data_IF_633728188040
#
_entry.id   IF_633728188040
#
_cell.length_a   1.000
_cell.length_b   1.000
_cell.length_c   1.000
_cell.angle_alpha   90.00
_cell.angle_beta   90.00
_cell.angle_gamma   90.00
#
_symmetry.space_group_name_H-M   'P 1'
#
loop_
_entity.id
_entity.type
_entity.pdbx_description
1 polymer ?
#
# COMPACT_ATOMS: atom_id res chain seq x y z
N UNK A 1 -9.47 -22.41 9.50
CA UNK A 1 -9.98 -21.81 10.63
C UNK A 1 -9.68 -20.39 10.81
N UNK A 2 -8.38 -20.23 10.51
CA UNK A 2 -7.68 -18.89 10.70
C UNK A 2 -7.57 -18.20 9.72
N UNK A 3 -7.55 -18.66 8.25
CA UNK A 3 -7.63 -17.42 6.86
C UNK A 3 -9.14 -16.66 7.05
N UNK A 4 -10.34 -17.18 7.08
CA UNK A 4 -11.79 -16.80 7.13
C UNK A 4 -11.90 -15.10 7.87
N UNK A 5 -10.55 -15.49 8.85
CA UNK A 5 -10.39 -13.80 10.01
C UNK A 5 -10.23 -12.49 9.56
N UNK A 6 -8.78 -13.21 8.88
CA UNK A 6 -7.92 -12.44 7.81
C UNK A 6 -8.63 -11.10 7.10
N UNK A 7 -9.28 -12.52 6.28
CA UNK A 7 -9.74 -11.65 5.18
C UNK A 7 -10.93 -10.66 5.39
N UNK A 8 -12.10 -11.47 6.62
CA UNK A 8 -12.95 -10.67 7.13
C UNK A 8 -12.71 -8.91 7.33
N UNK A 9 -11.88 -9.30 8.38
CA UNK A 9 -10.65 -7.47 9.09
C UNK A 9 -10.25 -7.18 8.11
N UNK A 10 -9.67 -7.67 7.29
CA UNK A 10 -9.27 -6.42 6.15
C UNK A 10 -10.62 -5.65 5.48
N UNK A 11 -11.19 -6.64 4.93
CA UNK A 11 -12.95 -5.76 4.25
C UNK A 11 -13.56 -5.06 5.58
N UNK A 12 -13.63 -4.87 6.32
CA UNK A 12 -14.00 -4.05 7.30
C UNK A 12 -12.84 -2.97 7.65
N UNK A 13 -11.85 -2.90 7.69
CA UNK A 13 -10.62 -2.03 7.71
C UNK A 13 -10.69 -1.00 6.59
N UNK A 14 -11.01 -1.74 5.15
CA UNK A 14 -11.14 -1.01 4.33
C UNK A 14 -12.22 -0.41 4.21
N UNK A 15 -13.24 -0.98 4.23
CA UNK A 15 -14.67 0.21 4.84
C UNK A 15 -14.68 1.30 5.96
N UNK A 16 -14.35 1.37 6.99
CA UNK A 16 -13.52 2.16 8.01
C UNK A 16 -12.97 3.32 7.38
N UNK A 17 -11.55 2.68 6.81
CA UNK A 17 -10.85 4.01 6.59
C UNK A 17 -11.66 4.48 5.35
N UNK A 18 -12.67 4.01 4.64
CA UNK A 18 -12.80 5.03 3.32
C UNK A 18 -14.14 5.81 3.53
N UNK A 19 -15.03 5.68 4.67
CA UNK A 19 -15.97 5.79 5.37
C UNK A 19 -15.91 6.90 6.77
N UNK A 20 -14.94 6.51 7.31
CA UNK A 20 -15.22 7.16 8.73
C UNK A 20 -13.43 7.46 9.26
N UNK A 21 -12.61 6.98 8.88
CA UNK A 21 -11.49 7.51 9.33
C UNK A 21 -10.94 8.54 8.79
N UNK A 22 -11.28 9.66 9.21
CA UNK A 22 -10.26 10.79 8.69
C UNK A 22 -8.60 11.10 9.31
N UNK A 23 -8.17 10.99 8.37
CA UNK A 23 -6.27 10.78 8.90
C UNK A 23 -5.96 11.81 8.89
N UNK A 24 -5.43 12.83 10.34
CA UNK A 24 -4.90 13.86 10.46
C UNK A 24 -3.53 13.85 10.71
N UNK A 25 -2.77 12.93 10.22
CA UNK A 25 -1.49 13.20 10.07
C UNK A 25 -0.87 12.36 8.98
N UNK A 26 -0.17 12.52 8.42
CA UNK A 26 0.07 11.83 7.10
C UNK A 26 1.21 11.89 7.06
N UNK A 27 1.81 10.48 7.57
CA UNK A 27 3.04 10.02 7.52
C UNK A 27 3.95 9.47 6.84
N UNK A 28 3.53 8.98 5.63
CA UNK A 28 4.63 8.81 4.44
C UNK A 28 4.22 7.20 4.59
N UNK A 29 4.07 6.15 5.15
CA UNK A 29 4.46 4.99 5.72
C UNK A 29 5.76 4.90 6.57
N UNK A 30 6.36 5.79 7.12
CA UNK A 30 7.64 5.38 7.29
C UNK A 30 7.77 4.57 8.69
N UNK A 31 6.45 3.88 9.68
CA UNK A 31 6.30 3.10 10.35
C UNK A 31 6.72 1.67 10.04
N UNK A 32 6.57 1.74 8.45
CA UNK A 32 7.24 0.34 8.15
C UNK A 32 7.98 -0.23 8.38
N UNK A 33 9.15 0.12 8.33
CA UNK A 33 10.92 -0.45 8.91
C UNK A 33 10.56 -0.72 10.62
N UNK A 34 10.54 0.11 11.17
CA UNK A 34 9.56 -0.79 12.48
C UNK A 34 8.30 -1.72 12.83
N UNK A 35 7.39 -2.05 11.96
CA UNK A 35 6.63 -3.12 11.53
C UNK A 35 7.85 -4.40 11.39
N UNK A 36 8.13 -3.97 10.06
CA UNK A 36 8.78 -5.33 9.32
C UNK A 36 9.91 -5.54 10.60
N UNK A 37 10.69 -4.70 11.14
CA UNK A 37 11.48 -5.62 12.00
C UNK A 37 11.18 -6.50 13.26
N UNK A 38 9.72 -5.82 13.27
CA UNK A 38 8.98 -6.50 14.69
C UNK A 38 8.81 -8.06 14.09
N UNK A 39 8.16 -8.24 12.70
CA UNK A 39 7.79 -9.74 12.04
C UNK A 39 8.86 -10.10 12.17
N UNK A 40 10.45 -9.87 11.86
CA UNK A 40 11.49 -10.45 11.70
C UNK A 40 12.06 -11.07 13.17
N UNK A 41 11.68 -10.09 14.15
CA UNK A 41 12.15 -10.37 15.75
C UNK A 41 11.06 -12.08 15.69
N UNK A 42 9.93 -11.75 15.30
CA UNK A 42 8.61 -12.98 15.48
C UNK A 42 9.44 -14.14 14.99
N UNK A 43 9.87 -13.93 13.68
CA UNK A 43 10.46 -15.46 12.72
C UNK A 43 11.55 -15.95 13.42
N UNK A 44 12.39 -15.13 14.29
CA UNK A 44 13.29 -16.07 14.72
C UNK A 44 12.91 -16.18 16.17
N UNK A 45 12.43 -15.56 16.62
CA UNK A 45 11.80 -16.55 17.94
C UNK A 45 10.99 -17.73 17.36
N UNK A 46 10.24 -18.17 16.68
CA UNK A 46 9.75 -18.94 15.83
C UNK A 46 10.53 -20.08 15.42
N UNK A 47 11.36 -19.20 14.84
CA UNK A 47 12.69 -20.67 14.25
C UNK A 47 13.62 -21.39 15.67
N UNK A 48 13.56 -20.14 16.61
CA UNK A 48 14.30 -20.58 17.81
C UNK A 48 13.80 -21.77 19.02
N UNK A 49 12.21 -21.56 19.15
CA UNK A 49 11.47 -22.59 19.48
C UNK A 49 11.03 -23.67 18.79
N UNK A 50 10.84 -23.33 18.06
CA UNK A 50 10.65 -24.92 16.69
C UNK A 50 12.28 -25.51 16.69
N UNK A 51 13.11 -25.32 16.77
CA UNK A 51 14.43 -25.83 17.25
C UNK A 51 14.73 -26.33 18.65
N UNK A 52 14.22 -25.56 19.54
CA UNK A 52 13.74 -25.77 21.06
C UNK A 52 13.16 -27.64 20.85
N UNK A 53 11.61 -27.65 20.25
CA UNK A 53 11.13 -28.44 20.26
C UNK A 53 11.81 -29.86 19.65
N UNK A 54 12.19 -29.70 18.54
CA UNK A 54 12.81 -31.03 18.29
C UNK A 54 13.93 -31.00 18.29
N UNK A 55 14.91 -30.81 19.21
CA UNK A 55 16.32 -30.77 19.89
C UNK A 55 15.81 -32.01 20.45
N UNK A 56 14.69 -32.26 21.29
CA UNK A 56 13.80 -33.16 22.35
C UNK A 56 13.93 -34.17 21.11
N UNK A 57 13.50 -34.12 20.46
CA UNK A 57 13.13 -35.88 19.66
C UNK A 57 13.95 -36.43 18.92
N UNK A 58 15.35 -36.19 19.23
CA UNK A 58 16.56 -37.28 18.87
C UNK A 58 16.73 -36.95 17.04
N UNK A 59 16.12 -36.03 16.40
CA UNK A 59 16.31 -35.54 14.79
C UNK A 59 17.54 -35.14 15.03
N UNK A 60 18.58 -36.24 14.85
CA UNK A 60 19.62 -36.02 14.26
C UNK A 60 19.85 -35.02 13.21
N UNK A 61 19.47 -35.33 11.64
CA UNK A 61 19.47 -35.42 10.23
C UNK A 61 19.37 -33.91 9.81
N UNK A 62 18.21 -33.34 10.57
CA UNK A 62 17.87 -31.62 10.47
C UNK A 62 18.55 -30.56 11.29
N UNK A 63 18.96 -31.33 12.25
CA UNK A 63 19.64 -29.77 13.00
C UNK A 63 20.68 -29.21 12.38
N UNK A 64 21.48 -29.58 11.34
CA UNK A 64 22.26 -28.20 10.67
C UNK A 64 21.27 -27.47 9.95
N UNK A 65 20.61 -27.86 8.97
CA UNK A 65 19.41 -26.98 8.30
C UNK A 65 18.52 -26.16 9.58
N UNK A 66 18.75 -26.49 10.29
CA UNK A 66 17.56 -25.81 11.68
C UNK A 66 18.48 -24.64 12.07
N UNK A 67 19.77 -24.92 12.20
CA UNK A 67 20.84 -23.71 12.85
C UNK A 67 20.88 -22.70 11.75
N UNK A 68 21.03 -23.27 10.23
CA UNK A 68 21.29 -22.48 9.17
C UNK A 68 20.42 -21.18 9.20
N UNK A 69 18.98 -21.84 9.35
CA UNK A 69 17.68 -20.82 9.24
C UNK A 69 17.90 -19.45 9.98
N UNK A 70 17.94 -19.74 11.45
CA UNK A 70 18.02 -18.38 12.00
C UNK A 70 19.51 -17.38 11.58
N UNK A 71 20.30 -18.30 11.38
CA UNK A 71 22.02 -17.46 10.60
C UNK A 71 21.51 -17.06 9.29
N UNK A 72 20.43 -17.65 8.66
CA UNK A 72 20.19 -16.74 7.61
C UNK A 72 18.96 -16.03 7.30
N UNK A 73 18.27 -15.84 8.64
CA UNK A 73 17.42 -14.75 8.67
C UNK A 73 18.04 -13.17 9.39
N UNK A 74 19.01 -13.73 10.00
CA UNK A 74 19.77 -12.71 10.47
C UNK A 74 20.54 -11.75 9.40
N UNK A 75 21.41 -12.62 8.38
CA UNK A 75 21.91 -12.12 7.64
C UNK A 75 20.90 -11.45 6.30
N UNK A 76 19.67 -11.83 6.42
CA UNK A 76 18.51 -11.11 5.51
C UNK A 76 17.96 -9.49 6.53
N UNK A 77 17.71 -9.98 7.61
CA UNK A 77 17.87 -8.46 8.55
C UNK A 77 18.66 -7.19 8.30
N UNK A 78 19.94 -7.48 8.03
CA UNK A 78 21.13 -7.05 7.94
C UNK A 78 21.17 -6.14 6.78
N UNK A 79 20.51 -7.06 5.97
CA UNK A 79 20.37 -6.89 4.28
C UNK A 79 19.93 -5.86 3.97
N UNK A 80 18.59 -6.64 4.10
CA UNK A 80 17.01 -5.55 4.68
C UNK A 80 17.19 -3.64 5.07
N UNK A 81 17.72 -3.90 6.23
CA UNK A 81 17.97 -2.64 6.81
C UNK A 81 19.01 -1.90 6.29
N UNK A 82 19.86 -2.63 5.30
CA UNK A 82 20.92 -1.04 4.34
C UNK A 82 20.23 -1.14 3.43
N UNK A 83 19.59 -1.94 2.92
CA UNK A 83 18.78 -1.40 1.13
C UNK A 83 17.42 -0.91 1.43
N UNK A 84 17.02 -1.08 2.28
CA UNK A 84 15.51 -0.01 2.62
C UNK A 84 15.21 0.78 3.43
N UNK A 85 16.04 0.83 4.49
CA UNK A 85 15.77 2.08 5.58
C UNK A 85 16.10 2.89 5.26
N UNK A 86 17.20 3.43 4.41
CA UNK A 86 17.41 4.18 3.59
C UNK A 86 16.88 5.10 2.79
N UNK A 87 15.42 4.39 1.85
CA UNK A 87 14.04 4.69 0.97
C UNK A 87 13.22 5.28 1.93
N UNK A 88 13.06 4.86 3.29
CA UNK A 88 11.95 5.75 3.94
C UNK A 88 12.22 6.59 4.79
N UNK A 89 13.83 7.03 5.21
CA UNK A 89 14.32 7.46 6.24
C UNK A 89 14.93 9.04 5.67
N UNK A 90 15.87 8.90 4.91
CA UNK A 90 16.10 9.71 3.73
C UNK A 90 15.59 9.78 2.52
N UNK A 91 14.97 11.17 2.17
CA UNK A 91 14.43 11.69 0.62
C UNK A 91 15.89 11.83 -0.01
N UNK A 92 16.04 11.28 -1.13
CA UNK A 92 16.76 11.37 -1.97
C UNK A 92 16.49 13.03 -2.66
N UNK A 93 17.62 13.55 -3.11
CA UNK A 93 17.72 14.65 -3.85
C UNK A 93 17.21 14.64 -4.97
N UNK A 94 17.46 14.03 -5.96
CA UNK A 94 16.88 13.83 -7.42
C UNK A 94 15.28 13.48 -7.37
N UNK A 95 14.84 13.14 -6.28
CA UNK A 95 13.04 13.05 -5.98
C UNK A 95 12.52 14.68 -5.67
N UNK A 96 13.42 14.96 -4.90
CA UNK A 96 13.09 16.57 -4.51
C UNK A 96 13.54 17.56 -5.62
N UNK A 97 14.38 17.27 -6.40
CA UNK A 97 14.76 18.33 -7.61
C UNK A 97 13.53 18.20 -8.55
N UNK A 98 13.08 16.96 -8.73
CA UNK A 98 11.95 16.99 -9.84
C UNK A 98 10.36 17.21 -9.10
N UNK A 99 10.10 17.09 -7.98
CA UNK A 99 9.14 17.50 -7.04
C UNK A 99 9.27 18.77 -7.17
N UNK A 100 10.23 19.56 -7.37
CA UNK A 100 10.28 21.24 -7.13
C UNK A 100 9.79 21.92 -8.60
N UNK A 101 10.38 21.11 -9.18
CA UNK A 101 10.41 21.20 -11.02
C UNK A 101 8.81 21.33 -11.53
N UNK A 102 8.17 20.43 -10.94
CA UNK A 102 7.10 19.96 -11.34
C UNK A 102 5.82 21.20 -10.82
N UNK A 103 6.15 21.05 -9.35
CA UNK A 103 5.34 22.35 -8.97
C UNK A 103 5.43 23.94 -9.43
N UNK A 104 6.36 23.95 -9.67
CA UNK A 104 6.65 25.19 -10.11
C UNK A 104 6.09 25.45 -11.73
N UNK A 105 6.10 23.96 -12.44
CA UNK A 105 5.43 24.16 -13.71
C UNK A 105 4.41 24.30 -13.32
N UNK A 106 3.26 23.19 -12.06
CA UNK A 106 1.97 23.29 -12.59
C UNK A 106 1.51 24.93 -11.63
N UNK A 107 1.77 25.38 -10.83
CA UNK A 107 1.63 26.92 -9.93
C UNK A 107 2.97 27.69 -10.60
N UNK A 108 3.14 28.56 -11.90
CA UNK A 108 3.84 29.46 -11.24
C UNK A 108 3.65 30.93 -10.57
N UNK A 109 2.51 31.05 -9.92
CA UNK A 109 2.28 32.24 -9.58
C UNK A 109 2.27 31.99 -7.55
N UNK A 110 2.70 31.20 -7.41
CA UNK A 110 2.58 30.44 -5.90
C UNK A 110 3.43 31.52 -5.23
N UNK A 111 3.33 32.22 -3.92
CA UNK A 111 3.84 32.95 -3.03
C UNK A 111 4.31 32.28 -1.61
N UNK A 112 5.28 31.35 -1.91
CA UNK A 112 5.92 30.70 -0.99
C UNK A 112 6.13 31.05 0.39
N UNK A 113 6.51 32.38 0.63
CA UNK A 113 6.92 33.08 1.84
C UNK A 113 5.59 33.40 2.45
N UNK A 114 4.78 33.69 1.75
CA UNK A 114 3.23 33.77 2.21
C UNK A 114 2.68 33.25 3.02
N UNK A 115 2.90 31.64 2.07
CA UNK A 115 2.02 30.74 2.78
C UNK A 115 3.11 29.86 3.78
N UNK A 116 4.27 30.05 4.47
CA UNK A 116 4.94 29.27 4.83
C UNK A 116 4.99 30.18 6.39
N UNK A 117 4.71 31.58 6.39
CA UNK A 117 4.91 32.20 7.14
C UNK A 117 4.11 32.02 8.47
N UNK A 118 2.68 31.54 8.37
CA UNK A 118 2.25 31.21 9.76
C UNK A 118 1.56 29.87 9.73
N UNK A 119 2.65 28.62 9.30
CA UNK A 119 2.76 27.30 9.33
C UNK A 119 2.78 26.63 10.41
N UNK A 120 3.27 27.20 10.85
CA UNK A 120 4.35 26.80 12.43
C UNK A 120 3.62 26.99 13.66
N UNK A 121 3.19 28.83 13.49
CA UNK A 121 2.56 29.29 14.35
C UNK A 121 1.75 28.37 15.51
N UNK A 122 2.15 28.79 16.87
CA UNK A 122 1.73 27.65 17.97
C UNK A 122 -0.32 28.36 18.00
N UNK A 123 -1.25 27.34 18.04
CA UNK A 123 -2.33 27.38 17.70
C UNK A 123 -3.54 28.15 18.41
N UNK A 124 -2.57 28.50 19.41
CA UNK A 124 -3.02 29.76 20.52
C UNK A 124 -2.59 31.42 20.15
N UNK A 125 -2.04 31.25 19.07
CA UNK A 125 -1.49 32.65 18.40
C UNK A 125 -2.02 32.99 17.19
N UNK A 126 -2.90 31.75 16.29
CA UNK A 126 -3.45 31.83 14.84
C UNK A 126 -4.38 32.13 15.39
N UNK A 127 -4.96 33.25 14.76
CA UNK A 127 -5.97 34.45 14.93
C UNK A 127 -7.18 34.01 14.91
N UNK A 128 -8.49 34.56 15.08
CA UNK A 128 -9.54 33.79 15.42
C UNK A 128 -10.59 33.65 13.76
N UNK A 129 -9.51 34.19 12.75
CA UNK A 129 -9.92 33.73 10.87
C UNK A 129 -9.78 32.07 10.74
N UNK A 130 -10.60 31.24 11.01
CA UNK A 130 -10.32 29.86 10.65
C UNK A 130 -10.32 30.21 9.15
N UNK A 131 -8.91 29.88 8.66
CA UNK A 131 -8.59 29.08 7.55
C UNK A 131 -8.98 27.81 8.10
N UNK A 132 -9.93 27.13 7.72
CA UNK A 132 -9.79 25.05 8.05
C UNK A 132 -8.49 24.86 7.54
N UNK A 133 -7.18 24.39 7.65
CA UNK A 133 -7.08 23.88 7.10
C UNK A 133 -7.46 22.94 5.60
N UNK A 134 -7.29 23.07 5.03
CA UNK A 134 -7.58 22.98 3.35
C UNK A 134 -6.71 21.80 3.51
N UNK A 135 -7.13 20.41 4.09
CA UNK A 135 -6.57 19.31 3.53
C UNK A 135 -5.63 19.95 2.13
N UNK A 136 -4.74 19.92 1.98
CA UNK A 136 -4.12 19.89 0.91
C UNK A 136 -5.16 18.50 0.36
N UNK A 137 -6.08 18.48 -0.79
CA UNK A 137 -6.20 17.61 -1.12
C UNK A 137 -5.21 16.73 -2.59
N UNK A 138 -4.56 16.96 -2.96
CA UNK A 138 -3.42 16.54 -3.70
C UNK A 138 -4.40 15.32 -4.67
N UNK A 139 -4.74 14.68 -3.54
CA UNK A 139 -5.28 13.29 -4.12
C UNK A 139 -6.72 14.03 -4.85
N UNK A 140 -7.46 14.98 -4.58
CA UNK A 140 -8.53 15.28 -5.06
C UNK A 140 -8.14 16.14 -7.01
N UNK A 141 -7.10 16.66 -6.65
CA UNK A 141 -6.68 17.30 -8.24
C UNK A 141 -5.94 16.23 -9.03
N UNK A 142 -5.47 14.91 -8.27
CA UNK A 142 -5.41 13.70 -9.10
C UNK A 142 -6.12 13.68 -9.80
N UNK A 143 -6.06 13.82 -11.30
CA UNK A 143 -7.45 12.93 -12.62
C UNK A 143 -7.09 11.54 -12.36
N UNK A 144 -8.32 11.46 -11.47
CA UNK A 144 -8.86 9.45 -10.94
C UNK A 144 -8.44 8.82 -12.38
N UNK A 145 -7.26 8.67 -12.41
CA UNK A 145 -7.20 7.30 -12.93
C UNK A 145 -8.07 6.29 -13.36
N UNK A 146 -9.28 6.19 -14.36
CA UNK A 146 -10.65 5.29 -14.30
C UNK A 146 -10.14 3.91 -14.67
N UNK A 147 -9.41 3.15 -13.16
CA UNK A 147 -9.38 1.87 -13.34
C UNK A 147 -10.57 1.10 -14.11
N UNK A 148 -10.61 0.49 -15.12
CA UNK A 148 -11.59 -0.13 -15.69
C UNK A 148 -11.47 -1.46 -15.05
N UNK A 149 -11.91 -1.53 -13.82
CA UNK A 149 -12.28 -2.76 -13.50
C UNK A 149 -13.20 -3.92 -14.13
N UNK A 150 -12.51 -4.43 -15.38
CA UNK A 150 -13.01 -5.32 -15.85
C UNK A 150 -13.37 -6.60 -15.53
N UNK A 151 -14.53 -6.73 -14.80
CA UNK A 151 -15.17 -7.67 -13.97
C UNK A 151 -15.20 -9.16 -15.46
N UNK A 152 -14.18 -9.70 -15.28
CA UNK A 152 -14.77 -11.24 -16.38
C UNK A 152 -15.57 -11.66 -15.38
N UNK A 153 -17.21 -11.53 -15.59
CA UNK A 153 -18.27 -12.27 -15.64
C UNK A 153 -18.03 -13.73 -16.37
N UNK A 154 -17.30 -14.68 -15.74
CA UNK A 154 -17.51 -15.79 -16.08
C UNK A 154 -19.03 -16.28 -16.18
N UNK A 155 -19.91 -16.05 -17.39
CA UNK A 155 -20.89 -17.17 -17.51
C UNK A 155 -20.68 -18.38 -17.79
N UNK A 156 -20.61 -19.02 -17.12
CA UNK A 156 -20.24 -20.72 -17.90
C UNK A 156 -20.85 -20.99 -19.19
N UNK A 157 -20.44 -21.83 -20.07
CA UNK A 157 -20.47 -21.99 -21.26
C UNK A 157 -21.88 -22.66 -21.84
N UNK A 158 -22.58 -22.04 -22.23
CA UNK A 158 -23.86 -23.38 -22.99
C UNK A 158 -23.44 -22.93 -24.62
N UNK A 159 -23.47 -24.11 -25.15
CA UNK A 159 -23.92 -24.19 -26.45
C UNK A 159 -25.03 -24.31 -26.56
N UNK A 160 -25.61 -23.73 -27.36
CA UNK A 160 -26.64 -23.76 -28.78
C UNK A 160 -27.01 -22.69 -29.57
N UNK A 161 -27.34 -22.79 -30.79
CA UNK A 161 -28.10 -22.16 -31.56
C UNK A 161 -27.59 -20.88 -32.35
N UNK A 162 -26.40 -20.78 -32.81
CA UNK A 162 -25.83 -19.44 -34.02
C UNK A 162 -25.95 -20.50 -35.05
N UNK A 163 -27.17 -20.48 -35.58
CA UNK A 163 -27.39 -20.71 -37.05
C UNK A 163 -28.81 -20.49 -37.86
N UNK A 164 -29.58 -19.76 -37.30
CA UNK A 164 -31.35 -19.52 -37.85
C UNK A 164 -31.55 -17.81 -37.66
N UNK A 165 -30.72 -16.78 -37.79
CA UNK A 165 -31.26 -15.75 -37.45
C UNK A 165 -30.44 -14.78 -38.64
N UNK A 166 -29.92 -14.88 -39.24
CA UNK A 166 -28.62 -14.59 -40.16
C UNK A 166 -29.32 -14.18 -41.50
N UNK A 167 -30.71 -15.43 -42.02
CA UNK A 167 -31.39 -15.47 -43.20
C UNK A 167 -32.18 -14.64 -43.44
N UNK A 168 -33.05 -14.98 -41.99
CA UNK A 168 -34.55 -13.86 -42.33
C UNK A 168 -33.90 -12.53 -42.43
N UNK A 169 -33.00 -12.05 -42.17
CA UNK A 169 -32.55 -10.46 -42.10
C UNK A 169 -32.39 -10.23 -43.72
N UNK A 170 -31.53 -10.95 -44.43
CA UNK A 170 -31.28 -10.79 -45.70
C UNK A 170 -32.25 -10.61 -47.24
N UNK A 171 -33.59 -11.67 -47.05
CA UNK A 171 -34.60 -11.89 -47.74
C UNK A 171 -35.74 -10.72 -47.67
N UNK A 172 -35.92 -9.80 -46.81
CA UNK A 172 -36.77 -9.21 -46.48
C UNK A 172 -36.46 -7.45 -47.05
N UNK A 173 -35.13 -7.13 -47.79
CA UNK A 173 -34.24 -5.96 -48.11
C UNK A 173 -34.90 -6.29 -49.71
N UNK A 174 -35.13 -6.96 -49.97
CA UNK A 174 -35.06 -6.89 -51.57
C UNK A 174 -36.72 -7.61 -52.40
N UNK A 175 -37.72 -6.45 -51.80
CA UNK A 175 -38.57 -6.23 -52.70
C UNK A 175 -39.28 -5.04 -52.48
#
# INVERSE_FOLDING_TARGET
>A
MRDSTCAFQMTKFIGLIINVYNQKYESGASFWPDVHRRILVGLVISQLLLLGLLSNKNVARSTPVLIALPILTIWFHIFCKGRYESAFMKFPLQDAMVKDTLERATEPTLNLKAYLKDAYVHPVFKGVELDRPTAIDDEENNPLVATKRSRRSSKPHSEEGAETRAVELVVTRSR
#
